data_IF_442773570919
#
_entry.id   IF_442773570919
#
_cell.length_a   1.000
_cell.length_b   1.000
_cell.length_c   1.000
_cell.angle_alpha   90.00
_cell.angle_beta   90.00
_cell.angle_gamma   90.00
#
_symmetry.space_group_name_H-M   'P 1'
#
loop_
_entity.id
_entity.type
_entity.pdbx_description
1 polymer ?
#
# COMPACT_ATOMS: atom_id res chain seq x y z
N UNK A 1 8.19 -8.26 -8.78
CA UNK A 1 7.26 -8.06 -7.67
C UNK A 1 5.78 -7.36 -8.00
N UNK A 2 5.66 -6.24 -8.65
CA UNK A 2 4.74 -5.17 -9.12
C UNK A 2 5.29 -5.30 -10.63
N UNK A 3 4.12 -5.33 -12.19
CA UNK A 3 4.94 -5.04 -12.74
C UNK A 3 4.17 -3.77 -13.52
N UNK A 4 5.06 -2.95 -14.50
CA UNK A 4 4.63 -1.85 -14.80
C UNK A 4 3.20 -1.39 -14.71
N UNK A 5 2.38 -2.12 -15.67
CA UNK A 5 1.54 -2.00 -15.90
C UNK A 5 0.61 -2.12 -14.56
N UNK A 6 0.84 -2.60 -13.69
CA UNK A 6 -0.49 -3.21 -12.81
C UNK A 6 -0.09 -1.52 -11.43
N UNK A 7 1.40 -1.59 -11.82
CA UNK A 7 1.92 0.17 -10.91
C UNK A 7 1.48 1.59 -11.56
N UNK A 8 1.17 1.31 -12.78
CA UNK A 8 0.44 2.29 -13.77
C UNK A 8 -0.92 2.54 -13.10
N UNK A 9 -1.89 1.07 -13.18
CA UNK A 9 -3.29 1.50 -13.12
C UNK A 9 -3.16 1.83 -11.21
N UNK A 10 -2.62 1.90 -10.32
CA UNK A 10 -2.68 1.47 -9.18
C UNK A 10 -2.56 3.47 -9.19
N UNK A 11 -1.62 3.73 -9.51
CA UNK A 11 -0.97 5.51 -9.50
C UNK A 11 -2.04 6.22 -10.23
N UNK A 12 -3.09 5.73 -11.18
CA UNK A 12 -3.73 6.31 -12.12
C UNK A 12 -5.16 6.17 -11.25
N UNK A 13 -5.57 5.22 -10.18
CA UNK A 13 -6.52 5.50 -9.47
C UNK A 13 -6.48 6.05 -8.26
N UNK A 14 -5.40 6.78 -7.92
CA UNK A 14 -5.09 7.51 -6.50
C UNK A 14 -4.93 8.58 -6.90
N UNK A 15 -4.77 8.94 -8.10
CA UNK A 15 -4.39 10.09 -8.57
C UNK A 15 -5.02 11.17 -8.16
N UNK A 16 -4.57 12.06 -7.56
CA UNK A 16 -5.69 13.59 -7.05
C UNK A 16 -5.13 14.63 -8.09
N UNK A 17 -3.93 14.59 -8.50
CA UNK A 17 -3.06 15.81 -10.11
C UNK A 17 -2.80 14.72 -10.75
N UNK A 18 -2.98 15.17 -12.11
CA UNK A 18 -1.76 14.52 -13.19
C UNK A 18 -0.52 14.02 -12.70
N UNK A 19 0.38 14.91 -12.22
CA UNK A 19 1.20 14.60 -11.94
C UNK A 19 1.62 14.20 -10.37
N UNK A 20 0.42 13.66 -9.85
CA UNK A 20 0.93 13.14 -8.54
C UNK A 20 0.81 11.54 -8.89
N UNK A 21 1.95 11.33 -8.32
CA UNK A 21 2.88 9.85 -8.00
C UNK A 21 3.66 9.40 -6.79
N UNK A 22 3.84 11.01 -5.58
CA UNK A 22 3.84 10.73 -4.48
C UNK A 22 3.13 11.04 -3.35
N UNK A 23 1.77 11.21 -3.40
CA UNK A 23 1.12 11.65 -2.45
C UNK A 23 0.49 9.76 -1.75
N UNK A 24 0.36 10.50 -0.44
CA UNK A 24 0.38 9.28 0.74
C UNK A 24 -0.67 8.22 0.19
N UNK A 25 -1.95 8.83 -0.76
CA UNK A 25 -2.53 7.54 -0.83
C UNK A 25 -2.05 6.78 -2.08
N UNK A 26 -1.13 7.33 -3.07
CA UNK A 26 -0.86 6.33 -3.87
C UNK A 26 0.22 5.35 -3.15
N UNK A 27 0.96 6.15 -2.21
CA UNK A 27 2.16 5.37 -1.27
C UNK A 27 1.19 4.37 -0.63
N UNK A 28 0.72 4.37 -0.03
CA UNK A 28 -0.42 3.31 0.86
C UNK A 28 -0.47 2.60 -0.01
N UNK A 29 -1.47 2.77 -0.95
CA UNK A 29 -1.76 1.81 -2.31
C UNK A 29 -1.01 0.62 -2.79
N UNK A 30 0.39 1.59 -3.17
CA UNK A 30 1.45 0.39 -3.85
C UNK A 30 1.90 -0.33 -2.54
N UNK A 31 2.31 -0.02 -1.22
CA UNK A 31 2.23 -0.74 -0.44
C UNK A 31 1.40 -2.08 0.10
N UNK A 32 0.39 -1.52 -0.36
CA UNK A 32 -1.15 -2.37 0.12
C UNK A 32 -0.90 -3.47 -1.19
N UNK A 33 -0.85 -3.32 -2.61
CA UNK A 33 -0.39 -4.28 -3.37
C UNK A 33 1.07 -4.98 -3.47
N UNK A 34 1.74 -4.42 -2.85
CA UNK A 34 3.08 -5.09 -2.50
C UNK A 34 2.83 -6.32 -1.54
N UNK A 35 2.33 -5.59 -0.22
CA UNK A 35 2.28 -6.57 0.72
C UNK A 35 0.81 -7.52 0.64
N UNK A 36 0.17 -7.45 -0.36
CA UNK A 36 -0.37 -8.64 -0.80
C UNK A 36 -0.10 -9.57 -1.32
N UNK A 37 1.33 -9.63 -1.98
CA UNK A 37 2.04 -10.18 -3.16
C UNK A 37 3.03 -11.10 -2.68
N UNK A 38 3.08 -10.55 -0.90
CA UNK A 38 4.28 -10.96 -0.31
C UNK A 38 3.36 -11.90 0.36
N UNK A 39 2.03 -11.74 0.65
CA UNK A 39 1.06 -12.96 1.78
C UNK A 39 0.51 -13.91 0.83
N UNK A 40 0.80 -13.56 -0.35
CA UNK A 40 0.21 -14.59 -1.56
C UNK A 40 1.53 -15.68 -1.52
N UNK A 41 2.99 -15.29 -1.47
CA UNK A 41 4.07 -15.97 -1.80
C UNK A 41 4.00 -16.52 -0.34
N UNK A 42 3.93 -16.38 0.79
CA UNK A 42 4.31 -17.35 2.05
C UNK A 42 3.40 -18.20 2.17
N UNK A 43 2.43 -18.55 1.48
CA UNK A 43 1.39 -19.95 1.40
C UNK A 43 2.42 -20.57 0.50
N UNK A 44 3.27 -20.42 -0.33
CA UNK A 44 4.33 -21.74 -0.78
C UNK A 44 5.49 -21.36 -0.18
N UNK A 45 5.81 -20.44 0.68
CA UNK A 45 7.60 -20.06 0.69
C UNK A 45 7.26 -19.48 2.07
N UNK A 46 6.86 -20.72 3.11
CA UNK A 46 6.89 -20.63 4.39
C UNK A 46 7.83 -20.10 5.43
N UNK A 47 9.05 -20.58 4.63
CA UNK A 47 10.76 -20.79 5.63
C UNK A 47 11.08 -19.39 4.80
N UNK A 48 10.66 -18.37 4.40
CA UNK A 48 11.19 -17.38 3.56
C UNK A 48 11.20 -16.32 4.52
N UNK A 49 12.56 -16.59 5.08
CA UNK A 49 12.41 -15.42 6.62
C UNK A 49 12.79 -14.16 6.38
N UNK A 50 13.94 -13.96 5.02
CA UNK A 50 14.26 -12.69 4.19
C UNK A 50 13.09 -11.75 4.08
N UNK A 51 11.89 -12.42 3.38
CA UNK A 51 10.79 -11.64 2.47
C UNK A 51 9.59 -11.70 3.57
N UNK A 52 9.62 -12.31 4.75
CA UNK A 52 8.68 -11.78 5.89
C UNK A 52 9.53 -10.72 6.82
N UNK A 53 10.65 -10.92 6.92
CA UNK A 53 10.85 -9.46 7.43
C UNK A 53 10.71 -8.29 6.33
N UNK A 54 10.95 -8.29 5.01
CA UNK A 54 10.59 -7.41 4.35
C UNK A 54 8.74 -7.07 4.11
N UNK A 55 8.42 -7.71 4.54
CA UNK A 55 6.82 -8.06 4.67
C UNK A 55 6.29 -7.31 6.02
N UNK A 56 7.24 -6.96 6.91
CA UNK A 56 6.64 -6.40 8.42
C UNK A 56 7.52 -4.52 7.94
N UNK A 57 8.24 -4.70 7.40
CA UNK A 57 9.08 -3.67 7.18
C UNK A 57 7.58 -2.57 6.39
N UNK A 58 7.23 -3.25 5.06
CA UNK A 58 6.48 -2.57 4.68
C UNK A 58 4.78 -2.31 5.25
N UNK A 59 4.79 -3.28 6.11
CA UNK A 59 3.37 -3.31 6.74
C UNK A 59 3.47 -1.99 8.07
N UNK A 60 4.43 -1.55 8.21
CA UNK A 60 4.87 -1.25 9.28
C UNK A 60 4.85 0.89 8.89
N UNK A 61 5.46 0.52 7.49
CA UNK A 61 5.67 1.47 6.79
C UNK A 61 3.97 2.26 6.19
N UNK A 62 3.32 1.26 5.88
CA UNK A 62 2.48 1.40 5.25
C UNK A 62 1.57 2.08 6.94
N UNK A 63 1.57 1.80 7.95
CA UNK A 63 0.54 1.92 9.15
C UNK A 63 0.83 3.63 9.56
N UNK A 64 2.45 3.91 9.26
CA UNK A 64 2.69 5.29 9.23
C UNK A 64 2.14 5.91 8.27
N UNK A 65 2.31 6.05 7.39
CA UNK A 65 1.34 6.83 6.28
C UNK A 65 -0.11 6.74 6.40
N UNK A 66 -0.85 5.73 6.74
CA UNK A 66 -2.21 5.91 7.04
C UNK A 66 -2.49 6.55 8.55
N UNK A 67 -1.81 6.63 9.45
CA UNK A 67 -1.73 7.09 10.89
C UNK A 67 -1.27 8.57 10.46
N UNK A 68 -0.52 9.34 9.41
CA UNK A 68 0.24 10.68 9.43
C UNK A 68 -1.34 11.20 8.29
N UNK A 69 -1.99 9.83 7.26
CA UNK A 69 -2.92 11.03 6.53
C UNK A 69 -4.02 11.40 7.30
N UNK A 70 -4.02 10.31 8.79
CA UNK A 70 -5.34 10.44 9.53
C UNK A 70 -5.72 11.99 10.07
N UNK A 71 -4.09 12.25 10.40
CA UNK A 71 -4.08 12.88 11.59
C UNK A 71 -4.22 14.40 10.74
N UNK A 72 -3.70 14.36 9.01
CA UNK A 72 -3.82 15.53 8.36
C UNK A 72 -5.13 16.00 7.60
N UNK A 73 -6.04 14.90 7.16
CA UNK A 73 -7.37 14.78 6.50
C UNK A 73 -7.92 13.69 6.71
N UNK A 74 -8.74 13.30 7.64
CA UNK A 74 -9.54 12.05 8.14
C UNK A 74 -10.50 12.00 7.19
N UNK A 75 -11.16 12.98 6.45
CA UNK A 75 -11.84 11.80 4.85
C UNK A 75 -11.00 11.27 4.10
N UNK A 76 -9.80 11.76 3.45
CA UNK A 76 -8.85 10.65 2.72
C UNK A 76 -8.28 9.79 3.21
N UNK A 77 -8.23 9.66 4.49
CA UNK A 77 -8.28 8.74 5.44
C UNK A 77 -9.43 7.81 4.72
N UNK A 78 -10.53 7.83 5.15
CA UNK A 78 -11.83 6.88 5.53
C UNK A 78 -11.64 6.77 3.69
N UNK A 79 -11.42 7.07 3.11
CA UNK A 79 -11.79 6.90 1.24
C UNK A 79 -10.63 6.08 1.05
N UNK A 80 -9.32 6.18 1.44
CA UNK A 80 -8.46 5.15 0.75
C UNK A 80 -8.52 4.02 2.35
N UNK A 81 -9.17 3.85 3.14
CA UNK A 81 -9.34 2.68 3.91
C UNK A 81 -10.18 2.04 3.17
N UNK A 82 -11.52 2.32 2.77
CA UNK A 82 -12.78 1.88 2.22
C UNK A 82 -12.51 1.74 0.47
N UNK A 83 -11.58 2.03 0.20
CA UNK A 83 -10.98 1.65 -1.41
C UNK A 83 -10.08 0.56 -1.16
N UNK A 84 -9.45 0.26 -0.06
CA UNK A 84 -8.33 -0.60 -0.56
C UNK A 84 -8.79 -2.16 0.78
N UNK A 85 -10.20 -1.58 1.15
CA UNK A 85 -10.63 -2.47 2.07
C UNK A 85 -9.83 -2.78 3.65
N UNK A 86 -9.02 -1.88 3.93
CA UNK A 86 -8.34 -1.90 5.15
C UNK A 86 -8.65 -1.33 6.19
N UNK A 87 -8.58 -2.32 7.50
CA UNK A 87 -9.39 -1.88 8.80
C UNK A 87 -9.52 -0.86 9.63
N UNK A 88 -8.49 0.24 9.31
CA UNK A 88 -7.65 0.92 9.83
C UNK A 88 -8.28 2.22 8.87
#
# INVERSE_FOLDING_TARGET
>A
MLDSEKRKEIISSFKLHEVDTGSPEIQIALLSARIGYLTEHFKTHVKDHHSRRGLLKLVGKRRRLLDYLKKKDVERYRTVIGRLGLRK
#
